data_IF_754052544719
#
_entry.id   IF_754052544719
#
_cell.length_a   1.000
_cell.length_b   1.000
_cell.length_c   1.000
_cell.angle_alpha   90.00
_cell.angle_beta   90.00
_cell.angle_gamma   90.00
#
_symmetry.space_group_name_H-M   'P 1'
#
loop_
_entity.id
_entity.type
_entity.pdbx_description
1 polymer ?
#
# COMPACT_ATOMS: atom_id res chain seq x y z
N UNK A 1 -5.17 -19.65 -28.63
CA UNK A 1 -5.30 -18.94 -27.01
C UNK A 1 -6.44 -17.87 -26.89
N UNK A 2 -7.47 -17.74 -27.13
CA UNK A 2 -8.56 -17.02 -26.54
C UNK A 2 -7.68 -15.96 -25.58
N UNK A 3 -8.23 -14.95 -26.32
CA UNK A 3 -7.29 -13.74 -24.84
C UNK A 3 -8.23 -14.04 -24.09
N UNK A 4 -7.56 -13.89 -22.83
CA UNK A 4 -8.70 -14.04 -21.30
C UNK A 4 -8.88 -12.18 -21.27
N UNK A 5 -10.60 -12.48 -20.80
CA UNK A 5 -10.75 -11.45 -21.06
C UNK A 5 -11.59 -11.25 -19.48
N UNK A 6 -11.36 -10.06 -19.06
CA UNK A 6 -12.17 -9.53 -18.14
C UNK A 6 -12.46 -8.27 -18.08
N UNK A 7 -14.08 -8.15 -17.75
CA UNK A 7 -14.84 -6.37 -17.99
C UNK A 7 -14.52 -5.94 -16.70
N UNK A 8 -14.01 -4.43 -16.79
CA UNK A 8 -13.32 -3.75 -15.93
C UNK A 8 -14.86 -3.19 -15.00
N UNK A 9 -15.88 -3.30 -16.13
CA UNK A 9 -17.55 -2.45 -16.01
C UNK A 9 -18.22 -3.58 -14.85
N UNK A 10 -17.42 -4.63 -14.70
CA UNK A 10 -18.12 -5.62 -13.71
C UNK A 10 -18.04 -5.13 -12.34
N UNK A 11 -16.71 -4.61 -11.69
CA UNK A 11 -16.32 -4.43 -10.56
C UNK A 11 -16.75 -2.41 -10.04
N UNK A 12 -17.87 -2.13 -10.74
CA UNK A 12 -18.55 -0.83 -10.70
C UNK A 12 -19.52 -0.80 -9.84
N UNK A 13 -19.75 -0.18 -8.56
CA UNK A 13 -20.87 0.29 -7.95
C UNK A 13 -20.99 1.42 -7.66
N UNK A 14 -22.32 1.53 -6.89
CA UNK A 14 -22.38 2.85 -6.86
C UNK A 14 -21.98 3.68 -5.33
N UNK A 15 -20.94 4.11 -4.72
CA UNK A 15 -20.30 4.86 -3.77
C UNK A 15 -20.49 6.52 -4.16
N UNK A 16 -21.91 6.60 -2.78
CA UNK A 16 -22.51 7.87 -2.55
C UNK A 16 -20.82 8.41 -1.83
N UNK A 17 -21.28 9.80 -2.28
CA UNK A 17 -20.20 11.51 -1.55
C UNK A 17 -19.94 10.90 -0.11
N UNK A 18 -21.56 10.49 0.66
CA UNK A 18 -21.36 10.51 2.20
C UNK A 18 -21.31 9.48 2.81
N UNK A 19 -21.02 8.35 2.16
CA UNK A 19 -20.21 7.07 2.66
C UNK A 19 -18.65 7.34 2.59
N UNK A 20 -17.98 8.02 2.37
CA UNK A 20 -16.67 8.50 1.96
C UNK A 20 -15.98 8.98 3.53
N UNK A 21 -15.62 7.88 4.17
CA UNK A 21 -15.11 8.60 5.04
C UNK A 21 -14.11 10.15 5.00
N UNK A 22 -14.20 10.90 5.44
CA UNK A 22 -13.25 11.78 5.75
C UNK A 22 -11.87 12.65 6.24
N UNK A 23 -12.61 12.20 7.41
CA UNK A 23 -12.15 11.83 8.39
C UNK A 23 -12.22 10.70 9.77
N UNK A 24 -10.96 9.63 10.37
CA UNK A 24 -11.01 8.33 11.13
C UNK A 24 -11.84 9.16 12.53
N UNK A 25 -12.19 8.19 12.94
CA UNK A 25 -12.86 8.53 14.15
C UNK A 25 -11.85 8.57 15.11
N UNK A 26 -12.73 9.20 16.26
CA UNK A 26 -11.80 9.68 17.17
C UNK A 26 -10.56 8.44 18.03
N UNK A 27 -11.30 7.50 18.81
CA UNK A 27 -10.37 6.02 18.55
C UNK A 27 -10.67 5.27 17.38
N UNK A 28 -9.47 5.11 16.61
CA UNK A 28 -9.59 4.38 15.91
C UNK A 28 -9.79 2.70 15.70
N UNK A 29 -10.28 2.01 17.14
CA UNK A 29 -10.38 0.62 16.93
C UNK A 29 -12.11 0.91 17.53
N UNK A 30 -12.55 2.03 17.21
CA UNK A 30 -13.99 1.85 17.46
C UNK A 30 -14.91 2.04 16.17
N UNK A 31 -14.11 1.38 15.16
CA UNK A 31 -15.05 1.65 13.22
C UNK A 31 -15.98 -0.19 13.65
N UNK A 32 -16.67 0.34 12.62
CA UNK A 32 -17.45 -1.18 11.87
C UNK A 32 -16.29 -1.93 11.74
N UNK A 33 -16.55 -3.27 11.82
CA UNK A 33 -15.85 -4.49 11.56
C UNK A 33 -16.91 -5.21 10.78
N UNK A 34 -16.99 -5.67 9.39
CA UNK A 34 -17.90 -6.42 9.06
C UNK A 34 -17.28 -7.82 8.51
N UNK A 35 -17.40 -8.91 9.81
CA UNK A 35 -17.12 -10.36 9.13
C UNK A 35 -17.63 -11.24 8.31
N UNK A 36 -17.23 -11.56 7.19
CA UNK A 36 -17.57 -12.48 6.22
C UNK A 36 -16.74 -14.05 6.31
N UNK A 37 -17.77 -14.93 6.59
CA UNK A 37 -17.16 -15.99 6.78
C UNK A 37 -17.97 -17.47 6.06
N UNK A 38 -17.52 -18.32 5.30
CA UNK A 38 -18.70 -18.76 4.32
C UNK A 38 -20.18 -18.36 4.13
N UNK A 39 -20.25 -17.83 3.44
CA UNK A 39 -21.13 -16.71 2.92
C UNK A 39 -21.92 -16.01 4.27
N UNK A 40 -21.77 -16.17 5.22
CA UNK A 40 -22.38 -15.32 6.57
C UNK A 40 -21.83 -13.82 6.82
N UNK A 41 -22.34 -12.65 6.86
CA UNK A 41 -21.82 -11.97 7.34
C UNK A 41 -22.40 -11.53 8.30
N UNK A 42 -21.59 -10.54 9.81
CA UNK A 42 -21.78 -10.63 10.85
C UNK A 42 -21.30 -9.43 10.80
N UNK A 43 -21.72 -8.18 11.71
CA UNK A 43 -21.78 -6.89 11.87
C UNK A 43 -20.93 -7.13 13.54
N UNK A 44 -19.87 -6.37 13.66
CA UNK A 44 -19.12 -6.10 14.81
C UNK A 44 -18.47 -4.85 14.72
N UNK A 45 -17.94 -4.58 16.09
CA UNK A 45 -16.99 -3.14 16.49
C UNK A 45 -15.79 -3.67 16.36
N UNK A 46 -13.77 -2.85 15.52
CA UNK A 46 -12.98 -3.78 15.50
C UNK A 46 -12.39 -3.75 16.58
N UNK A 47 -12.56 -3.25 17.66
CA UNK A 47 -12.00 -3.68 19.05
C UNK A 47 -12.34 -5.38 19.50
N UNK A 48 -13.49 -5.46 18.78
CA UNK A 48 -14.22 -7.28 19.07
C UNK A 48 -13.31 -8.28 18.09
N UNK A 49 -12.30 -7.54 17.14
CA UNK A 49 -11.54 -8.66 16.42
C UNK A 49 -11.12 -9.43 16.76
N UNK A 50 -10.23 -9.59 18.28
CA UNK A 50 -9.93 -10.50 19.25
C UNK A 50 -10.18 -11.80 19.13
N UNK A 51 -12.17 -11.71 19.14
CA UNK A 51 -12.43 -12.78 19.58
C UNK A 51 -12.90 -13.71 17.92
N UNK A 52 -12.43 -13.16 16.73
CA UNK A 52 -11.70 -13.73 15.35
C UNK A 52 -10.49 -14.97 15.49
N UNK A 53 -9.63 -14.39 16.42
CA UNK A 53 -8.34 -14.95 16.47
C UNK A 53 -8.43 -16.03 17.35
N UNK A 54 -7.32 -17.22 16.88
CA UNK A 54 -7.06 -17.84 17.81
C UNK A 54 -5.24 -18.45 18.37
N UNK A 55 -5.21 -18.84 19.14
CA UNK A 55 -3.78 -19.01 19.62
C UNK A 55 -2.84 -19.92 18.45
N UNK A 56 -1.42 -19.24 18.38
CA UNK A 56 -1.26 -19.91 17.12
C UNK A 56 -1.15 -18.95 15.65
N UNK A 57 -2.06 -18.39 15.65
CA UNK A 57 -2.42 -17.55 14.66
C UNK A 57 -1.09 -16.44 14.23
N UNK A 58 -1.24 -16.51 12.89
CA UNK A 58 0.10 -15.63 12.37
C UNK A 58 -0.22 -13.89 11.94
N UNK A 59 -0.43 -12.93 12.44
CA UNK A 59 -0.92 -11.92 11.79
C UNK A 59 0.35 -10.96 10.56
N UNK A 60 0.31 -11.07 9.42
CA UNK A 60 1.02 -10.33 8.77
C UNK A 60 0.63 -8.72 8.86
N UNK A 61 1.75 -8.23 9.08
CA UNK A 61 1.71 -6.46 9.10
C UNK A 61 2.44 -5.50 7.63
N UNK A 62 1.97 -5.14 7.43
CA UNK A 62 2.70 -3.82 6.23
C UNK A 62 3.27 -2.45 7.08
N UNK A 63 4.49 -2.41 7.65
CA UNK A 63 5.08 -1.72 8.85
C UNK A 63 5.66 -0.43 8.21
N UNK A 64 4.98 -0.15 6.63
CA UNK A 64 5.35 1.03 5.89
C UNK A 64 5.11 1.87 6.72
N UNK A 65 5.99 3.28 6.81
CA UNK A 65 5.63 5.10 6.83
C UNK A 65 5.55 5.61 6.09
N UNK A 66 4.47 6.79 6.09
CA UNK A 66 4.16 7.96 5.41
C UNK A 66 5.05 8.82 5.33
N UNK A 67 5.39 8.72 4.15
CA UNK A 67 6.13 10.18 4.06
C UNK A 67 5.77 11.49 3.49
N UNK A 68 5.74 12.86 4.54
CA UNK A 68 5.07 13.90 3.77
C UNK A 68 5.26 14.31 2.47
N UNK A 69 4.96 13.51 1.71
CA UNK A 69 5.24 13.46 -0.03
C UNK A 69 4.50 14.87 -1.22
N UNK A 70 3.91 15.76 -0.13
CA UNK A 70 3.12 16.70 -0.80
C UNK A 70 3.63 17.98 -0.54
N UNK A 71 3.72 18.81 -1.57
CA UNK A 71 4.64 20.42 -1.70
C UNK A 71 3.50 21.64 -2.34
N UNK A 72 3.76 22.09 -1.72
CA UNK A 72 2.93 23.63 -2.35
C UNK A 72 4.07 24.64 -2.61
N UNK A 73 4.03 24.81 -4.10
CA UNK A 73 5.11 26.15 -4.61
C UNK A 73 4.59 27.24 -5.03
N UNK A 74 4.64 28.38 -5.46
CA UNK A 74 4.06 29.40 -5.10
C UNK A 74 3.96 29.94 -6.95
N UNK A 75 3.32 30.40 -7.46
CA UNK A 75 3.11 29.90 -9.10
C UNK A 75 3.14 31.68 -9.10
N UNK A 76 3.27 33.09 -8.42
CA UNK A 76 3.41 34.17 -8.32
C UNK A 76 1.90 34.74 -8.80
N UNK A 77 0.72 33.97 -8.14
CA UNK A 77 -0.22 34.33 -8.89
C UNK A 77 -1.46 33.75 -8.04
N UNK A 78 -2.72 33.32 -7.39
CA UNK A 78 -3.75 33.47 -6.51
C UNK A 78 -3.88 31.74 -5.85
N UNK A 79 -3.61 30.89 -6.58
CA UNK A 79 -3.28 29.58 -6.41
C UNK A 79 -1.97 28.91 -7.15
N UNK A 80 -1.55 28.23 -5.85
CA UNK A 80 0.05 27.54 -5.64
C UNK A 80 -0.13 26.33 -6.90
N UNK A 81 0.97 25.83 -7.28
CA UNK A 81 1.55 24.72 -7.94
C UNK A 81 1.38 23.58 -6.76
N UNK A 82 1.30 22.36 -6.93
CA UNK A 82 0.79 21.46 -6.28
C UNK A 82 2.00 20.43 -6.41
N UNK A 83 2.74 19.86 -5.59
CA UNK A 83 3.73 18.51 -6.39
C UNK A 83 2.91 17.57 -5.48
N UNK A 84 2.59 16.47 -5.67
CA UNK A 84 2.78 15.40 -5.08
C UNK A 84 3.83 13.98 -5.62
N UNK A 85 4.78 14.21 -4.69
CA UNK A 85 5.40 12.82 -5.39
C UNK A 85 5.13 11.36 -5.15
N UNK A 86 5.48 10.68 -5.64
CA UNK A 86 5.17 8.96 -6.18
C UNK A 86 5.93 8.26 -6.03
N UNK A 87 7.00 8.24 -6.56
CA UNK A 87 8.23 7.02 -6.13
C UNK A 87 9.87 8.22 -6.69
N UNK A 88 10.77 7.74 -6.31
CA UNK A 88 12.10 7.71 -6.74
C UNK A 88 12.12 7.51 -8.08
N UNK A 89 12.19 8.41 -9.01
CA UNK A 89 13.08 8.29 -10.34
C UNK A 89 14.20 7.45 -10.34
N UNK A 90 14.01 6.72 -11.47
CA UNK A 90 15.05 5.41 -12.07
C UNK A 90 14.58 4.09 -10.85
N UNK A 91 15.75 3.65 -10.91
CA UNK A 91 15.65 2.16 -10.16
C UNK A 91 16.20 2.32 -8.18
N UNK A 92 16.44 3.72 -8.31
CA UNK A 92 16.62 4.35 -6.68
C UNK A 92 15.47 3.69 -5.62
N UNK A 93 15.95 3.20 -4.64
CA UNK A 93 14.65 3.11 -3.69
C UNK A 93 14.80 4.18 -2.83
N UNK A 94 13.53 4.37 -1.74
CA UNK A 94 12.83 5.32 -1.04
C UNK A 94 14.13 5.67 -0.18
N UNK A 95 14.86 5.21 0.79
CA UNK A 95 15.79 5.49 1.77
C UNK A 95 17.28 5.95 1.05
N UNK A 96 17.56 5.70 0.18
CA UNK A 96 18.59 6.49 -0.75
C UNK A 96 17.66 7.52 -1.24
N UNK A 97 16.78 7.50 -1.57
CA UNK A 97 16.19 8.82 -2.22
C UNK A 97 16.27 10.10 -1.40
N UNK A 98 15.65 9.66 0.36
CA UNK A 98 15.56 10.25 1.36
C UNK A 98 17.14 10.49 1.53
N UNK A 99 17.93 10.07 1.56
CA UNK A 99 19.28 10.36 2.04
C UNK A 99 19.92 11.12 1.12
N UNK A 100 19.12 11.43 -0.09
CA UNK A 100 20.54 12.38 -0.93
C UNK A 100 20.64 13.76 -0.38
N UNK A 101 21.55 13.95 -0.74
CA UNK A 101 22.30 15.70 0.19
C UNK A 101 22.13 17.10 -1.03
N UNK A 102 22.19 16.67 -2.07
CA UNK A 102 21.79 17.91 -2.88
C UNK A 102 21.13 18.18 -4.03
N UNK A 103 20.63 16.77 -4.86
CA UNK A 103 19.61 17.05 -5.37
C UNK A 103 18.86 15.38 -5.46
N UNK A 104 17.68 15.25 -5.51
CA UNK A 104 16.62 14.22 -6.01
C UNK A 104 16.04 14.25 -6.81
N UNK A 105 15.63 12.96 -7.53
CA UNK A 105 14.90 13.00 -8.68
C UNK A 105 13.39 12.33 -8.69
N UNK A 106 12.10 12.77 -8.40
CA UNK A 106 10.75 12.05 -8.64
C UNK A 106 9.93 12.18 -9.34
N UNK A 107 9.24 10.70 -9.78
CA UNK A 107 8.47 10.74 -10.13
C UNK A 107 7.34 11.63 -9.52
N UNK A 108 6.40 12.32 -10.13
CA UNK A 108 5.33 13.40 -9.90
C UNK A 108 4.05 13.55 -9.86
N UNK A 109 3.09 13.64 -9.87
CA UNK A 109 2.23 14.48 -9.89
C UNK A 109 1.87 15.69 -9.77
N UNK A 110 1.56 16.83 -10.69
CA UNK A 110 1.92 18.14 -10.55
C UNK A 110 0.53 18.96 -11.17
N UNK A 111 -0.22 18.89 -9.58
CA UNK A 111 -1.22 19.92 -9.54
C UNK A 111 -1.16 21.62 -10.33
N UNK A 112 -2.08 22.19 -10.81
CA UNK A 112 -2.50 23.78 -11.12
C UNK A 112 -1.23 23.93 -12.43
N UNK A 113 -0.51 22.60 -13.15
CA UNK A 113 0.76 22.27 -14.01
C UNK A 113 0.17 23.24 -15.09
N UNK A 114 -0.84 23.56 -15.75
CA UNK A 114 -0.99 25.46 -16.74
C UNK A 114 -0.31 26.81 -15.84
N UNK A 115 -0.48 26.39 -14.81
CA UNK A 115 0.39 27.90 -14.38
C UNK A 115 2.17 27.75 -13.52
N UNK A 116 2.35 26.50 -14.02
CA UNK A 116 3.85 26.42 -14.05
C UNK A 116 4.58 27.27 -15.32
N UNK A 117 4.88 28.45 -15.40
CA UNK A 117 5.20 29.44 -16.55
C UNK A 117 6.81 29.48 -16.56
N UNK A 118 7.20 29.36 -15.33
CA UNK A 118 9.30 29.79 -15.89
C UNK A 118 9.72 28.07 -15.46
N UNK A 119 11.02 28.11 -15.56
CA UNK A 119 11.88 27.01 -16.32
C UNK A 119 11.98 25.97 -14.97
N UNK A 120 12.04 27.29 -13.66
CA UNK A 120 12.08 26.84 -12.20
C UNK A 120 11.40 27.38 -11.82
N UNK A 121 10.96 26.73 -10.35
CA UNK A 121 10.04 26.78 -9.02
C UNK A 121 11.03 27.12 -7.88
N UNK A 122 10.98 28.10 -7.27
CA UNK A 122 12.03 28.62 -5.79
C UNK A 122 10.55 28.40 -4.74
N UNK A 123 11.52 27.66 -3.51
CA UNK A 123 10.70 27.47 -2.10
C UNK A 123 11.91 28.00 -1.33
N UNK A 124 11.96 29.21 -0.33
CA UNK A 124 12.72 29.11 0.88
C UNK A 124 11.84 28.08 2.26
N UNK A 125 12.82 27.11 2.31
CA UNK A 125 12.87 26.66 3.51
C UNK A 125 14.00 27.09 4.63
N UNK A 126 13.23 26.92 6.20
CA UNK A 126 13.21 27.81 7.15
C UNK A 126 13.98 26.35 7.90
N UNK A 127 14.81 26.40 8.80
CA UNK A 127 15.29 25.65 9.85
C UNK A 127 16.10 26.18 11.26
N UNK A 128 15.49 26.87 11.98
CA UNK A 128 15.41 27.74 12.77
C UNK A 128 16.04 28.56 12.41
N UNK A 129 17.54 29.14 12.95
CA UNK A 129 18.20 30.72 11.91
C UNK A 129 18.60 30.33 10.81
N UNK A 130 19.01 28.84 9.89
CA UNK A 130 18.98 28.80 8.57
C UNK A 130 18.01 28.80 7.54
N UNK A 131 18.58 29.53 6.98
CA UNK A 131 17.36 29.58 5.22
C UNK A 131 18.29 28.80 4.31
N UNK A 132 17.75 28.38 3.29
CA UNK A 132 18.22 27.88 2.16
C UNK A 132 16.84 27.46 1.11
N UNK A 133 17.12 27.65 -0.39
CA UNK A 133 15.99 27.88 -1.24
C UNK A 133 16.48 26.15 -1.89
N UNK A 134 14.91 25.45 -1.78
CA UNK A 134 14.85 24.39 -2.64
C UNK A 134 14.82 24.86 -4.08
N UNK A 135 14.79 24.58 -5.38
CA UNK A 135 14.74 24.66 -6.33
C UNK A 135 13.94 23.38 -7.16
N UNK A 136 12.85 23.75 -7.63
CA UNK A 136 12.37 21.91 -8.57
C UNK A 136 11.92 22.46 -9.99
N UNK A 137 12.47 21.27 -10.96
CA UNK A 137 12.49 22.12 -12.61
C UNK A 137 12.39 20.65 -12.97
N UNK A 138 11.01 20.54 -14.07
CA UNK A 138 10.54 19.59 -15.02
C UNK A 138 11.65 18.70 -15.94
N UNK A 139 12.47 17.61 -15.49
CA UNK A 139 13.05 17.39 -16.52
C UNK A 139 12.66 16.26 -17.31
N UNK A 140 11.74 15.44 -17.15
CA UNK A 140 10.79 14.57 -18.28
C UNK A 140 9.22 14.24 -18.07
N UNK A 141 8.62 14.18 -18.83
CA UNK A 141 7.19 13.81 -18.78
C UNK A 141 6.90 12.47 -19.40
N UNK A 142 5.95 12.09 -18.82
CA UNK A 142 5.32 11.12 -19.92
C UNK A 142 3.44 11.32 -19.49
N UNK A 143 2.66 10.78 -20.12
CA UNK A 143 1.02 11.02 -19.91
C UNK A 143 0.39 11.03 -18.46
N UNK A 144 1.43 10.66 -17.75
CA UNK A 144 0.97 9.58 -16.40
C UNK A 144 1.74 10.35 -15.19
N UNK A 145 2.84 11.31 -15.65
CA UNK A 145 3.95 11.82 -14.53
C UNK A 145 4.57 12.31 -14.99
N UNK A 146 5.28 13.33 -14.07
CA UNK A 146 6.38 14.46 -14.76
C UNK A 146 7.28 13.70 -13.54
N UNK A 147 8.87 13.74 -14.21
CA UNK A 147 9.76 13.78 -13.66
C UNK A 147 10.66 14.87 -13.18
N UNK A 148 10.55 15.38 -11.80
CA UNK A 148 10.74 16.05 -11.46
C UNK A 148 12.55 16.34 -10.72
N UNK A 149 13.30 17.02 -11.20
CA UNK A 149 14.48 17.46 -9.77
C UNK A 149 14.52 18.39 -8.61
N UNK A 150 14.68 17.52 -8.17
CA UNK A 150 14.49 18.99 -6.56
C UNK A 150 15.99 19.27 -6.48
N UNK A 151 16.57 20.56 -6.49
CA UNK A 151 17.98 21.04 -5.87
C UNK A 151 18.22 22.16 -4.94
N UNK A 152 18.95 22.04 -3.59
CA UNK A 152 19.31 22.96 -2.65
C UNK A 152 20.35 22.85 -2.24
N UNK A 153 20.50 24.28 -1.78
CA UNK A 153 22.38 24.61 -1.68
C UNK A 153 22.17 24.63 0.16
N UNK A 154 22.26 23.50 0.90
CA UNK A 154 22.50 23.00 1.73
C UNK A 154 22.59 21.75 2.29
N UNK A 155 23.75 21.17 2.21
CA UNK A 155 24.34 20.05 2.62
C UNK A 155 23.92 19.39 3.93
N UNK A 156 23.75 20.33 4.72
CA UNK A 156 23.27 19.60 6.08
C UNK A 156 21.86 18.59 6.28
N UNK A 157 21.27 19.30 5.08
CA UNK A 157 20.16 18.82 5.27
C UNK A 157 19.78 17.56 3.87
N UNK A 158 19.41 16.43 4.12
CA UNK A 158 18.87 15.05 3.15
C UNK A 158 17.50 15.65 2.99
N UNK A 159 17.11 15.09 1.66
CA UNK A 159 16.00 15.71 1.30
C UNK A 159 14.87 14.74 2.08
N UNK A 160 14.87 14.13 2.45
CA UNK A 160 13.96 13.26 3.94
C UNK A 160 13.54 14.57 4.81
N UNK A 161 14.78 15.06 5.29
CA UNK A 161 14.30 16.71 6.23
C UNK A 161 14.09 17.39 5.36
N UNK A 162 14.26 18.05 4.19
CA UNK A 162 12.94 19.22 3.56
C UNK A 162 11.98 18.60 3.51
N UNK A 163 11.49 17.41 3.24
CA UNK A 163 9.84 17.04 3.26
C UNK A 163 9.51 16.86 4.60
N UNK A 164 10.68 16.19 5.89
CA UNK A 164 9.12 16.44 6.95
C UNK A 164 9.41 17.97 7.60
N UNK A 165 9.94 18.77 7.23
CA UNK A 165 9.97 20.29 7.38
C UNK A 165 9.07 21.13 6.47
N UNK A 166 8.75 20.49 5.08
CA UNK A 166 8.07 21.57 4.34
C UNK A 166 6.84 20.74 3.27
N UNK A 167 7.10 19.61 3.69
CA UNK A 167 6.08 18.48 3.24
C UNK A 167 4.72 18.33 4.17
N UNK A 168 3.74 17.96 3.28
CA UNK A 168 2.29 17.35 3.77
C UNK A 168 1.74 15.93 3.90
N UNK A 169 1.23 15.60 4.20
CA UNK A 169 0.09 14.22 4.42
C UNK A 169 -0.19 14.22 3.20
N UNK A 170 -0.08 13.06 2.43
CA UNK A 170 -0.18 12.80 0.94
C UNK A 170 -1.53 12.27 1.09
N UNK A 171 -2.70 12.90 1.25
CA UNK A 171 -4.13 12.41 1.93
C UNK A 171 -4.72 11.90 0.28
N UNK A 172 -5.42 10.69 0.18
CA UNK A 172 -5.71 10.39 -1.17
C UNK A 172 -6.93 11.12 -1.91
N UNK A 173 -7.00 11.27 -3.21
CA UNK A 173 -7.81 12.63 -3.91
C UNK A 173 -9.10 11.91 -3.72
N UNK A 174 -9.89 11.36 -2.83
CA UNK A 174 -11.60 10.83 -2.64
C UNK A 174 -11.18 11.91 -0.75
N UNK A 175 -10.20 12.15 -0.12
CA UNK A 175 -10.29 13.02 1.02
C UNK A 175 -10.28 14.21 0.32
N UNK A 176 -11.83 14.96 0.28
CA UNK A 176 -11.47 16.52 -0.33
C UNK A 176 -11.60 17.38 0.57
N UNK A 177 -10.26 17.46 1.17
CA UNK A 177 -9.92 18.48 2.82
C UNK A 177 -8.73 18.57 3.17
N UNK A 178 -8.54 19.76 3.10
CA UNK A 178 -6.89 20.23 3.39
C UNK A 178 -6.31 19.11 4.67
N UNK A 179 -4.87 18.92 4.35
CA UNK A 179 -4.13 18.00 5.48
C UNK A 179 -4.11 19.44 6.46
N UNK A 180 -3.68 18.42 7.87
CA UNK A 180 -4.11 19.19 8.88
C UNK A 180 -2.77 18.23 9.46
N UNK A 181 -2.15 18.82 10.67
CA UNK A 181 -1.58 18.43 11.52
C UNK A 181 -1.59 17.06 12.17
N UNK A 182 -2.64 16.98 12.32
CA UNK A 182 -3.50 15.25 13.32
C UNK A 182 -2.78 14.55 11.57
N UNK A 183 -3.13 14.57 10.27
CA UNK A 183 -2.79 13.78 9.72
C UNK A 183 -1.64 12.88 10.09
N UNK A 184 -0.44 13.66 10.25
CA UNK A 184 0.74 13.20 10.12
C UNK A 184 0.83 11.97 11.24
N UNK A 185 0.14 12.14 11.96
CA UNK A 185 0.04 10.75 12.81
C UNK A 185 -1.28 9.70 12.70
N UNK A 186 -2.96 10.64 12.58
CA UNK A 186 -3.88 9.75 12.21
C UNK A 186 -3.63 9.22 10.82
N UNK A 187 -3.13 9.66 9.49
CA UNK A 187 -2.60 9.03 8.21
C UNK A 187 -1.51 8.04 8.28
N UNK A 188 -1.47 7.10 9.44
CA UNK A 188 -0.57 6.40 9.92
C UNK A 188 -0.46 5.15 10.62
N UNK A 189 -0.35 4.10 10.49
CA UNK A 189 -0.13 2.93 11.82
C UNK A 189 0.33 3.01 12.70
N UNK A 190 0.07 2.22 13.91
CA UNK A 190 0.75 2.44 15.48
C UNK A 190 1.95 1.88 15.25
N UNK A 191 2.48 0.64 14.43
CA UNK A 191 3.22 0.14 14.31
C UNK A 191 4.16 0.63 12.82
N UNK A 192 3.67 1.37 12.46
CA UNK A 192 4.43 2.01 11.56
C UNK A 192 6.53 1.88 11.65
N UNK A 193 7.19 1.60 10.94
CA UNK A 193 8.67 1.52 11.25
C UNK A 193 9.45 2.44 9.73
N UNK A 194 9.25 1.46 8.83
CA UNK A 194 10.18 1.88 7.64
C UNK A 194 9.84 3.11 6.76
N UNK A 195 10.86 4.17 6.93
CA UNK A 195 10.11 5.42 6.51
C UNK A 195 10.22 5.15 4.80
N UNK A 196 9.09 5.42 4.08
CA UNK A 196 9.35 5.53 2.44
C UNK A 196 8.16 5.70 1.38
N UNK A 197 6.49 5.56 2.10
CA UNK A 197 5.38 5.39 1.38
C UNK A 197 4.55 6.80 1.31
N UNK A 198 3.82 6.58 0.03
CA UNK A 198 3.45 8.11 0.21
C UNK A 198 1.52 7.71 0.32
N UNK A 199 1.25 6.45 0.73
CA UNK A 199 0.28 5.85 1.17
C UNK A 199 0.32 4.89 2.13
N UNK A 200 -0.61 5.58 3.44
CA UNK A 200 -0.74 4.39 4.66
C UNK A 200 -1.58 3.12 4.11
N UNK A 201 -0.74 1.96 4.46
CA UNK A 201 -1.42 0.58 4.96
C UNK A 201 -2.70 1.30 5.83
N UNK A 202 -3.71 1.44 5.44
CA UNK A 202 -4.89 1.88 5.62
C UNK A 202 -5.71 0.84 6.92
N UNK A 203 -5.85 -0.70 5.78
CA UNK A 203 -6.60 -1.21 6.93
C UNK A 203 -5.68 -1.74 8.11
N UNK A 204 -4.61 -1.09 8.71
CA UNK A 204 -3.77 -1.39 9.54
C UNK A 204 -4.08 -0.27 10.48
N UNK A 205 -4.83 0.93 10.33
CA UNK A 205 -5.30 2.49 10.82
C UNK A 205 -6.17 1.87 11.83
N UNK A 206 -6.71 0.61 12.27
CA UNK A 206 -7.86 0.35 13.14
C UNK A 206 -7.31 -0.07 14.46
N UNK A 207 -5.82 -0.52 14.16
CA UNK A 207 -4.85 -1.01 15.40
C UNK A 207 -4.91 0.17 16.18
N UNK A 208 -4.93 -0.42 17.58
CA UNK A 208 -4.17 0.36 18.31
C UNK A 208 -3.50 -0.09 19.22
N UNK A 209 -2.08 0.77 19.94
CA UNK A 209 -0.84 -0.23 20.79
C UNK A 209 -1.60 -1.02 21.69
N UNK A 210 -2.81 -0.87 22.55
CA UNK A 210 -3.43 -1.49 23.36
C UNK A 210 -4.31 -2.56 22.66
N UNK A 211 -4.96 -2.44 22.20
CA UNK A 211 -4.86 -3.97 21.00
C UNK A 211 -4.08 -4.98 20.28
N UNK A 212 -3.34 -4.50 19.71
CA UNK A 212 -2.14 -4.87 19.17
C UNK A 212 -1.62 -6.12 20.80
N UNK A 213 -1.32 -5.37 21.91
CA UNK A 213 -0.68 -5.57 23.26
C UNK A 213 -1.77 -6.93 23.41
N UNK A 214 -3.35 -6.80 23.68
CA UNK A 214 -4.04 -8.05 23.83
C UNK A 214 -3.83 -8.65 22.56
N UNK A 215 -3.61 -8.69 21.80
CA UNK A 215 -3.73 -9.97 20.34
C UNK A 215 -2.46 -10.49 20.51
N UNK A 216 -1.08 -9.67 20.90
CA UNK A 216 0.12 -10.28 21.49
C UNK A 216 -0.09 -11.54 22.96
N UNK A 217 -1.04 -10.85 23.87
CA UNK A 217 -1.19 -11.64 24.73
C UNK A 217 -1.65 -12.56 24.77
N UNK A 218 -2.82 -12.61 24.15
CA UNK A 218 -3.38 -13.81 23.63
C UNK A 218 -3.20 -14.81 23.04
N UNK A 219 -1.64 -14.97 22.76
CA UNK A 219 -0.99 -16.15 22.02
C UNK A 219 -1.00 -16.13 20.90
N UNK A 220 -1.44 -14.86 19.81
CA UNK A 220 -1.05 -14.55 18.61
C UNK A 220 -0.12 -13.97 18.29
N UNK A 221 0.71 -14.54 17.02
CA UNK A 221 1.78 -14.08 17.14
C UNK A 221 1.52 -13.10 15.49
N UNK A 222 2.96 -12.25 15.56
CA UNK A 222 3.04 -11.25 14.76
C UNK A 222 3.78 -11.19 13.73
N UNK A 223 4.09 -10.95 12.76
CA UNK A 223 5.14 -10.76 11.48
C UNK A 223 5.05 -9.65 10.66
N UNK A 224 5.95 -8.96 10.34
CA UNK A 224 6.05 -7.85 9.57
C UNK A 224 6.81 -7.79 8.36
N UNK A 225 6.23 -7.60 7.40
CA UNK A 225 6.84 -7.12 5.89
C UNK A 225 6.65 -5.50 5.76
N UNK A 226 7.72 -5.07 4.83
CA UNK A 226 7.91 -3.29 4.21
C UNK A 226 7.24 -3.63 3.09
N UNK A 227 5.97 -2.93 2.28
CA UNK A 227 6.01 -2.17 1.01
C UNK A 227 5.66 -1.20 0.87
N UNK A 228 6.22 -0.49 0.77
CA UNK A 228 6.11 0.84 -0.18
C UNK A 228 4.99 1.28 -0.30
N UNK A 229 3.90 1.88 -0.32
CA UNK A 229 3.03 2.04 -1.69
C UNK A 229 2.69 3.53 -2.45
N UNK A 230 3.09 3.41 -3.59
CA UNK A 230 2.97 4.76 -4.10
C UNK A 230 1.63 5.02 -4.61
N UNK A 231 1.41 6.47 -4.70
CA UNK A 231 0.49 7.15 -5.46
C UNK A 231 -0.47 6.18 -6.33
N UNK A 232 0.15 5.48 -7.35
CA UNK A 232 -0.19 4.31 -7.89
C UNK A 232 -1.26 3.43 -7.89
N UNK A 233 -1.63 3.04 -6.45
CA UNK A 233 -2.66 2.28 -5.54
C UNK A 233 -3.59 3.05 -5.96
N UNK A 234 -4.30 4.27 -6.07
CA UNK A 234 -5.53 5.15 -5.94
C UNK A 234 -5.87 5.28 -7.80
N UNK A 235 -5.33 4.82 -8.28
CA UNK A 235 -5.44 5.01 -9.88
C UNK A 235 -6.57 3.93 -10.01
N UNK A 236 -8.00 4.52 -10.94
CA UNK A 236 -8.42 3.82 -11.42
C UNK A 236 -8.32 2.78 -12.56
N UNK A 237 -8.87 1.43 -12.66
CA UNK A 237 -8.94 0.79 -13.97
C UNK A 237 -9.10 1.42 -14.91
N UNK A 238 -8.67 1.60 -16.00
CA UNK A 238 -9.54 2.79 -17.19
C UNK A 238 -9.23 1.57 -18.13
N UNK A 239 -9.05 0.70 -18.23
CA UNK A 239 -9.53 -0.15 -19.59
C UNK A 239 -10.39 -0.82 -19.18
N UNK A 240 -11.07 -1.68 -20.54
CA UNK A 240 -12.14 -2.27 -20.43
C UNK A 240 -12.10 -4.02 -20.30
N UNK A 241 -10.89 -4.56 -20.72
CA UNK A 241 -10.10 -5.67 -20.56
C UNK A 241 -9.61 -5.34 -18.84
N UNK A 242 -9.46 -6.11 -17.82
CA UNK A 242 -8.86 -6.43 -16.54
C UNK A 242 -7.29 -6.51 -16.59
N UNK A 243 -6.82 -7.09 -17.88
CA UNK A 243 -5.48 -7.89 -18.00
C UNK A 243 -4.77 -7.16 -19.03
N UNK A 244 -5.53 -5.65 -19.39
CA UNK A 244 -4.85 -4.75 -19.87
C UNK A 244 -4.03 -3.63 -19.37
N UNK A 245 -4.40 -3.88 -17.35
CA UNK A 245 -4.18 -3.00 -16.78
C UNK A 245 -2.64 -2.95 -16.33
N UNK A 246 -1.76 -1.86 -16.68
CA UNK A 246 -0.95 -1.73 -16.42
C UNK A 246 -0.42 -1.63 -14.72
N UNK A 247 0.10 -2.50 -13.52
CA UNK A 247 0.28 -2.54 -12.48
C UNK A 247 1.27 -1.64 -12.78
N UNK A 248 1.61 -0.79 -11.43
CA UNK A 248 3.01 0.05 -10.92
C UNK A 248 3.74 -0.77 -9.91
N UNK A 249 4.91 -1.29 -10.31
CA UNK A 249 5.92 -1.69 -9.85
C UNK A 249 6.35 -1.13 -8.47
N UNK A 250 6.29 -2.17 -7.71
CA UNK A 250 6.62 -1.63 -6.14
C UNK A 250 7.58 -2.53 -5.38
N UNK A 251 8.05 -1.94 -4.08
CA UNK A 251 9.37 -2.77 -3.82
C UNK A 251 9.08 -3.31 -3.04
N UNK A 252 9.38 -4.50 -2.61
CA UNK A 252 8.94 -5.48 -1.22
C UNK A 252 9.98 -5.87 -0.39
N UNK A 253 10.39 -5.72 1.00
CA UNK A 253 11.15 -6.18 1.83
C UNK A 253 10.62 -7.04 2.48
N UNK A 254 11.43 -8.04 2.86
CA UNK A 254 10.95 -9.34 3.89
C UNK A 254 12.74 -9.44 4.14
N UNK A 255 12.40 -10.26 5.90
CA UNK A 255 13.41 -10.49 6.58
C UNK A 255 13.43 -12.08 6.36
N UNK A 256 14.74 -12.75 6.78
CA UNK A 256 14.41 -13.96 7.38
C UNK A 256 13.74 -14.67 8.47
N UNK A 257 13.62 -13.55 9.74
CA UNK A 257 12.74 -13.78 10.59
C UNK A 257 11.34 -13.84 9.95
N UNK A 258 11.00 -13.10 8.98
CA UNK A 258 9.67 -13.23 8.32
C UNK A 258 8.91 -14.57 7.74
N UNK A 259 10.14 -14.94 7.19
CA UNK A 259 10.17 -16.56 6.65
C UNK A 259 10.08 -17.65 7.42
N UNK A 260 10.95 -17.34 8.78
CA UNK A 260 11.12 -18.04 9.42
C UNK A 260 8.99 -18.53 10.54
N UNK A 261 8.72 -16.59 10.73
CA UNK A 261 8.01 -17.31 11.38
C UNK A 261 6.30 -17.71 10.40
N UNK A 262 6.37 -17.34 9.06
CA UNK A 262 5.72 -18.03 8.22
C UNK A 262 5.50 -19.63 8.36
N UNK A 263 7.29 -20.08 8.38
CA UNK A 263 7.05 -21.97 8.43
C UNK A 263 6.88 -22.28 9.85
N UNK A 264 6.70 -21.47 10.83
CA UNK A 264 6.37 -22.21 12.35
C UNK A 264 5.00 -21.75 12.70
N UNK A 265 4.24 -21.08 11.66
CA UNK A 265 2.68 -20.64 12.06
C UNK A 265 2.13 -21.82 12.70
N UNK A 266 1.70 -21.88 13.73
CA UNK A 266 0.88 -23.02 14.56
C UNK A 266 -0.72 -23.55 13.99
N UNK A 267 -1.01 -22.14 13.43
CA UNK A 267 -2.42 -21.88 13.14
C UNK A 267 -2.66 -20.90 11.71
N UNK A 268 -3.29 -20.34 11.69
CA UNK A 268 -3.83 -19.67 10.12
C UNK A 268 -2.99 -18.59 10.17
N UNK A 269 -2.33 -18.09 8.69
CA UNK A 269 -2.21 -17.04 8.34
C UNK A 269 -2.69 -15.83 8.02
N UNK A 270 -2.98 -14.77 8.88
CA UNK A 270 -3.86 -13.88 8.11
C UNK A 270 -3.29 -12.00 7.88
N UNK A 271 -3.68 -11.72 6.72
CA UNK A 271 -2.89 -10.56 6.16
C UNK A 271 -4.22 -9.29 6.88
N UNK A 272 -3.37 -8.19 7.08
CA UNK A 272 -3.79 -7.04 7.44
C UNK A 272 -3.60 -5.91 6.11
N UNK A 273 -4.86 -5.73 5.37
CA UNK A 273 -4.66 -5.05 4.35
C UNK A 273 -4.10 -5.46 3.43
N UNK A 274 -4.70 -5.19 2.10
CA UNK A 274 -4.43 -5.86 0.39
C UNK A 274 -3.35 -5.78 -0.17
N UNK A 275 -2.35 -4.96 0.41
CA UNK A 275 -0.90 -4.52 0.14
C UNK A 275 -0.24 -6.15 0.78
N UNK A 276 -0.57 -6.16 2.33
CA UNK A 276 0.05 -7.35 2.76
C UNK A 276 -0.22 -8.55 2.17
N UNK A 277 -1.61 -9.06 1.58
CA UNK A 277 -1.43 -10.05 0.93
C UNK A 277 -1.36 -10.19 -0.20
N UNK A 278 -0.53 -8.91 -1.32
CA UNK A 278 -0.42 -9.31 -2.37
C UNK A 278 1.05 -9.08 -2.14
N UNK A 279 1.89 -8.69 -1.47
CA UNK A 279 3.28 -9.16 -0.73
C UNK A 279 3.33 -10.35 -0.23
N UNK A 280 2.67 -10.98 0.57
CA UNK A 280 2.79 -12.46 0.70
C UNK A 280 2.51 -13.30 -0.37
N UNK A 281 1.25 -12.94 -1.66
CA UNK A 281 1.67 -13.59 -2.35
C UNK A 281 2.71 -13.58 -3.73
N UNK A 282 3.40 -12.20 -3.79
CA UNK A 282 4.45 -12.10 -4.27
C UNK A 282 5.77 -12.82 -3.82
N UNK A 283 5.57 -12.89 -2.24
CA UNK A 283 6.67 -13.68 -1.42
C UNK A 283 6.54 -15.05 -2.05
N UNK A 284 5.43 -16.17 -2.43
CA UNK A 284 5.30 -17.06 -2.66
C UNK A 284 5.43 -17.63 -4.21
N UNK A 285 5.17 -16.59 -5.10
CA UNK A 285 5.64 -16.47 -6.53
C UNK A 285 7.35 -16.20 -6.29
N UNK A 286 7.88 -15.10 -5.96
CA UNK A 286 9.18 -15.24 -5.73
C UNK A 286 10.05 -16.26 -5.22
N UNK A 287 9.70 -17.20 -4.61
CA UNK A 287 10.22 -18.45 -4.16
C UNK A 287 10.24 -19.37 -4.94
N UNK A 288 9.21 -19.77 -5.58
CA UNK A 288 8.76 -20.58 -6.67
C UNK A 288 9.81 -20.17 -8.20
N UNK A 289 10.00 -19.40 -7.87
CA UNK A 289 10.66 -18.84 -9.24
C UNK A 289 12.05 -18.68 -9.22
N UNK A 290 12.78 -18.67 -7.65
CA UNK A 290 13.70 -18.95 -7.58
C UNK A 290 13.90 -20.63 -7.46
N UNK A 291 13.18 -21.87 -7.52
CA UNK A 291 13.34 -22.53 -7.53
C UNK A 291 13.23 -23.44 -9.35
N UNK A 292 12.32 -22.78 -9.79
CA UNK A 292 12.30 -22.58 -11.27
C UNK A 292 13.75 -22.25 -12.59
N UNK A 293 14.48 -21.46 -11.93
CA UNK A 293 15.71 -21.23 -12.33
C UNK A 293 15.57 -19.54 -13.11
N UNK A 294 14.32 -19.10 -12.93
CA UNK A 294 13.67 -17.65 -13.35
C UNK A 294 14.96 -17.02 -13.14
N UNK A 295 15.71 -16.21 -13.78
CA UNK A 295 16.43 -15.10 -13.11
C UNK A 295 15.51 -13.97 -12.76
N UNK A 296 15.98 -13.25 -11.72
CA UNK A 296 16.05 -11.70 -11.34
C UNK A 296 15.03 -12.22 -10.08
N UNK A 297 15.46 -10.66 -9.33
CA UNK A 297 14.10 -10.39 -7.84
C UNK A 297 13.11 -10.03 -8.14
N UNK A 298 12.05 -10.37 -8.93
CA UNK A 298 11.22 -9.49 -9.19
C UNK A 298 10.20 -10.45 -9.58
N UNK A 299 8.88 -10.11 -9.37
CA UNK A 299 7.15 -10.75 -9.62
C UNK A 299 6.36 -9.78 -10.86
N UNK A 300 6.51 -10.36 -11.76
CA UNK A 300 5.84 -9.33 -12.46
C UNK A 300 4.28 -9.41 -12.73
N UNK A 301 3.42 -9.12 -13.72
CA UNK A 301 2.06 -9.43 -13.72
C UNK A 301 1.64 -10.57 -14.41
N UNK A 302 2.91 -11.05 -15.27
CA UNK A 302 3.21 -12.40 -16.01
C UNK A 302 2.69 -13.44 -15.63
N UNK A 303 3.68 -13.05 -13.86
CA UNK A 303 4.22 -14.30 -13.24
C UNK A 303 2.33 -14.82 -11.99
N UNK A 304 1.66 -14.15 -12.41
CA UNK A 304 0.36 -14.14 -11.68
C UNK A 304 -0.47 -15.05 -12.58
N UNK A 305 -0.10 -15.69 -14.07
CA UNK A 305 -0.59 -16.14 -14.71
C UNK A 305 -0.29 -17.42 -14.64
N UNK A 306 0.85 -17.94 -14.38
CA UNK A 306 1.73 -19.02 -14.51
C UNK A 306 1.71 -20.03 -13.44
N UNK A 307 1.13 -21.11 -14.08
CA UNK A 307 -0.08 -22.08 -13.48
C UNK A 307 1.16 -22.96 -12.22
N UNK A 308 2.55 -23.25 -12.48
CA UNK A 308 3.49 -23.62 -12.17
C UNK A 308 3.86 -22.76 -10.79
N UNK A 309 3.82 -21.77 -10.99
CA UNK A 309 3.98 -20.49 -9.70
C UNK A 309 2.80 -20.33 -9.24
N UNK A 310 1.29 -19.98 -9.37
CA UNK A 310 0.26 -19.91 -8.43
C UNK A 310 -0.14 -21.35 -8.12
N UNK A 311 0.33 -22.46 -8.10
CA UNK A 311 -0.15 -23.50 -7.60
C UNK A 311 1.26 -23.67 -7.04
N UNK A 312 2.00 -23.07 -6.95
CA UNK A 312 3.18 -23.72 -5.65
C UNK A 312 2.44 -23.74 -4.29
N UNK A 313 3.34 -24.73 -3.67
CA UNK A 313 3.39 -24.81 -2.32
C UNK A 313 3.87 -23.54 -1.64
N UNK A 314 3.07 -22.69 -0.80
CA UNK A 314 4.18 -21.71 -0.29
C UNK A 314 5.23 -21.99 0.78
N UNK A 315 4.76 -22.70 1.56
CA UNK A 315 6.05 -23.07 2.32
C UNK A 315 7.10 -23.92 1.42
N UNK A 316 7.39 -24.81 0.46
CA UNK A 316 8.48 -24.98 -0.15
C UNK A 316 8.92 -23.58 -1.12
N UNK A 317 8.15 -22.60 -1.18
CA UNK A 317 8.39 -20.74 -1.91
C UNK A 317 9.33 -20.30 -0.62
N UNK A 318 9.03 -20.71 0.69
CA UNK A 318 9.87 -19.82 1.95
C UNK A 318 10.20 -20.52 2.02
N UNK A 319 11.03 -21.93 2.23
CA UNK A 319 12.35 -22.39 2.85
C UNK A 319 13.34 -22.20 0.85
N UNK A 320 12.84 -22.09 0.02
CA UNK A 320 13.41 -21.45 -1.20
C UNK A 320 14.53 -20.01 -1.26
N UNK A 321 13.32 -19.53 -0.71
CA UNK A 321 13.84 -17.99 -0.24
C UNK A 321 14.84 -17.94 1.43
N UNK A 322 14.72 -18.71 2.08
CA UNK A 322 15.51 -18.91 3.34
C UNK A 322 17.02 -19.65 3.22
N UNK A 323 16.60 -20.38 2.00
CA UNK A 323 18.61 -21.00 1.38
C UNK A 323 19.00 -20.02 0.89
N UNK A 324 18.07 -19.31 -0.18
CA UNK A 324 18.48 -17.91 -0.65
C UNK A 324 19.25 -16.73 -0.36
N UNK A 325 18.56 -16.51 1.39
CA UNK A 325 18.78 -15.82 1.85
C UNK A 325 20.57 -16.03 2.48
N UNK A 326 20.25 -17.35 3.30
CA UNK A 326 21.44 -17.98 3.77
C UNK A 326 22.47 -18.02 2.80
N UNK A 327 22.26 -18.81 1.37
CA UNK A 327 23.64 -18.74 0.66
C UNK A 327 24.07 -17.68 -0.04
N UNK A 328 23.31 -16.26 -0.06
CA UNK A 328 23.94 -14.99 0.16
C UNK A 328 24.49 -14.53 1.35
N UNK A 329 24.39 -14.94 2.47
CA UNK A 329 24.84 -14.34 3.68
C UNK A 329 24.09 -12.97 3.82
N UNK A 330 22.94 -12.76 3.84
CA UNK A 330 21.75 -11.45 3.62
C UNK A 330 20.90 -12.44 4.73
N UNK A 331 20.64 -10.70 5.57
CA UNK A 331 19.25 -11.44 6.37
C UNK A 331 17.84 -10.73 5.97
N UNK A 332 17.87 -10.15 4.80
CA UNK A 332 16.72 -9.30 4.49
C UNK A 332 16.91 -9.55 3.03
N UNK A 333 15.88 -9.50 1.97
CA UNK A 333 15.71 -9.50 0.90
C UNK A 333 14.82 -7.90 0.10
N UNK A 334 15.27 -7.51 -0.55
CA UNK A 334 14.01 -6.51 -1.82
C UNK A 334 14.02 -6.85 -2.46
N UNK A 335 12.68 -7.07 -3.56
CA UNK A 335 12.30 -7.21 -4.71
C UNK A 335 11.16 -6.30 -5.37
N UNK A 336 10.92 -6.54 -6.65
CA UNK A 336 10.18 -5.58 -7.07
C UNK A 336 8.81 -6.22 -7.13
N UNK A 337 7.49 -5.84 -7.30
CA UNK A 337 6.18 -6.54 -7.41
C UNK A 337 5.60 -5.50 -8.00
N UNK A 338 5.05 -5.91 -9.33
CA UNK A 338 4.15 -5.55 -10.01
C UNK A 338 2.51 -6.68 -10.18
N UNK A 339 2.46 -7.44 -8.85
CA UNK A 339 1.60 -8.53 -9.65
C UNK A 339 0.63 -8.22 -8.94
N UNK A 340 -0.66 -8.25 -10.02
CA UNK A 340 -1.92 -8.18 -10.02
C UNK A 340 -2.82 -9.72 -9.58
N UNK A 341 -3.66 -9.44 -8.35
CA UNK A 341 -4.51 -10.47 -8.27
C UNK A 341 -6.03 -9.79 -8.85
N UNK A 342 -6.97 -10.95 -9.19
CA UNK A 342 -8.29 -11.24 -9.89
C UNK A 342 -8.73 -12.06 -9.88
N UNK A 343 -10.14 -12.00 -10.08
CA UNK A 343 -11.01 -13.41 -10.11
C UNK A 343 -10.64 -14.42 -10.96
N UNK A 344 -10.31 -15.74 -10.10
CA UNK A 344 -9.34 -17.31 -10.85
C UNK A 344 -8.08 -16.63 -10.38
N UNK A 345 -7.44 -16.00 -9.54
CA UNK A 345 -5.96 -16.37 -9.19
C UNK A 345 -5.78 -16.61 -7.63
N UNK A 346 -5.35 -18.14 -7.62
CA UNK A 346 -5.12 -19.01 -6.63
C UNK A 346 -4.89 -18.44 -5.18
N UNK A 347 -5.28 -17.76 -4.15
CA UNK A 347 -4.81 -17.61 -2.93
C UNK A 347 -4.93 -18.53 -1.91
N UNK A 348 -3.43 -19.01 -1.83
CA UNK A 348 -3.49 -20.22 -0.99
C UNK A 348 -2.33 -19.91 0.10
N UNK A 349 -1.75 -18.20 0.54
CA UNK A 349 -0.99 -18.16 1.43
C UNK A 349 -1.63 -17.51 2.87
N UNK A 350 -2.95 -17.04 2.64
CA UNK A 350 -3.37 -16.85 4.00
C UNK A 350 -4.95 -17.36 3.75
N UNK A 351 -5.41 -17.98 5.09
CA UNK A 351 -6.85 -17.97 5.61
C UNK A 351 -7.95 -16.77 5.40
N UNK A 352 -7.70 -15.66 5.86
CA UNK A 352 -8.01 -14.19 6.38
C UNK A 352 -7.42 -13.25 5.73
N UNK A 353 -8.62 -12.07 5.27
CA UNK A 353 -7.89 -10.43 4.99
C UNK A 353 -8.41 -9.75 5.86
N UNK A 354 -8.14 -8.73 6.41
CA UNK A 354 -8.56 -7.63 7.11
C UNK A 354 -8.20 -6.59 6.27
N UNK A 355 -9.61 -6.02 5.70
CA UNK A 355 -9.35 -4.74 4.90
C UNK A 355 -10.70 -3.90 5.11
N UNK A 356 -10.00 -2.20 4.04
CA UNK A 356 -11.20 -1.60 4.28
C UNK A 356 -12.19 -1.75 2.87
N UNK A 357 -13.19 -1.44 2.76
CA UNK A 357 -13.94 -0.67 1.45
C UNK A 357 -13.33 -0.06 0.35
N UNK A 358 -13.67 -0.66 -1.01
CA UNK A 358 -12.34 0.20 -1.77
C UNK A 358 -13.53 0.84 -2.87
N UNK A 359 -12.40 1.52 -3.68
CA UNK A 359 -13.09 2.35 -4.52
C UNK A 359 -13.83 1.20 -5.52
N UNK A 360 -14.81 2.07 -6.64
CA UNK A 360 -15.48 1.25 -7.69
C UNK A 360 -14.00 0.99 -8.30
N UNK A 361 -13.82 0.15 -9.41
CA UNK A 361 -13.09 -0.02 -10.65
C UNK A 361 -11.82 0.13 -10.01
N UNK A 362 -11.58 -0.73 -8.44
CA UNK A 362 -9.90 0.00 -8.07
C UNK A 362 -9.77 -1.56 -7.89
N UNK A 363 -7.96 -1.70 -8.40
CA UNK A 363 -7.39 -2.90 -8.22
C UNK A 363 -7.28 -3.92 -6.84
N UNK A 364 -7.71 -3.02 -5.97
CA UNK A 364 -8.04 -3.44 -4.65
C UNK A 364 -9.31 -4.48 -4.43
N UNK A 365 -10.38 -3.56 -5.31
CA UNK A 365 -11.86 -4.14 -5.37
C UNK A 365 -11.86 -6.07 -6.29
N UNK A 366 -10.38 -5.93 -7.35
CA UNK A 366 -10.07 -7.28 -7.86
C UNK A 366 -9.54 -8.04 -7.17
N UNK A 367 -9.08 -7.66 -5.83
CA UNK A 367 -8.69 -8.93 -4.79
C UNK A 367 -9.79 -9.25 -3.55
N UNK A 368 -10.54 -8.40 -3.57
CA UNK A 368 -12.19 -9.17 -2.86
C UNK A 368 -12.69 -9.48 -3.64
N UNK A 369 -12.72 -9.29 -5.13
CA UNK A 369 -13.64 -10.40 -5.89
C UNK A 369 -12.74 -11.85 -6.20
N UNK A 370 -11.78 -11.69 -6.15
CA UNK A 370 -10.47 -12.70 -6.04
C UNK A 370 -10.74 -13.72 -5.09
N UNK A 371 -11.35 -13.25 -3.84
CA UNK A 371 -11.37 -13.95 -2.60
C UNK A 371 -13.06 -14.63 -2.32
N UNK A 372 -14.12 -13.63 -2.88
CA UNK A 372 -15.00 -13.97 -2.69
C UNK A 372 -16.14 -14.25 -4.20
N UNK A 373 -15.24 -14.25 -5.19
CA UNK A 373 -16.56 -14.85 -6.20
C UNK A 373 -17.31 -13.77 -6.15
N UNK A 374 -18.96 -14.12 -7.12
CA UNK A 374 -19.92 -12.68 -7.27
C UNK A 374 -20.40 -12.22 -5.74
N UNK A 375 -20.15 -12.98 -4.58
CA UNK A 375 -20.17 -12.79 -3.65
C UNK A 375 -19.87 -11.02 -2.80
N UNK A 376 -18.91 -10.63 -3.39
CA UNK A 376 -18.34 -9.14 -2.96
C UNK A 376 -19.45 -8.17 -3.74
N UNK A 377 -20.52 -8.46 -4.49
CA UNK A 377 -21.31 -7.29 -4.87
C UNK A 377 -22.23 -7.41 -3.38
N UNK A 378 -22.69 -8.87 -2.98
CA UNK A 378 -23.31 -8.89 -1.69
C UNK A 378 -22.84 -8.16 -0.20
N UNK A 379 -21.67 -8.36 -0.12
CA UNK A 379 -21.08 -7.46 0.62
C UNK A 379 -20.59 -6.06 1.05
N UNK A 380 -20.86 -5.75 -0.69
CA UNK A 380 -20.88 -4.25 -0.27
C UNK A 380 -22.00 -3.75 -0.71
N UNK A 381 -23.21 -4.36 -1.13
CA UNK A 381 -24.60 -3.86 -1.06
C UNK A 381 -24.88 -4.06 0.16
N UNK A 382 -24.35 -4.61 1.26
CA UNK A 382 -25.01 -4.55 3.06
C UNK A 382 -24.19 -4.30 3.21
N UNK A 383 -22.80 -3.67 3.02
CA UNK A 383 -22.55 -2.60 3.59
C UNK A 383 -22.98 -1.32 3.55
N UNK A 384 -23.24 -0.72 1.99
CA UNK A 384 -23.75 0.49 2.13
C UNK A 384 -25.38 0.71 2.47
N UNK A 385 -25.84 -0.50 2.80
CA UNK A 385 -27.25 -0.46 3.27
C UNK A 385 -26.92 -0.60 5.16
N UNK A 386 -25.91 -1.09 5.26
CA UNK A 386 -25.71 -0.64 6.95
C UNK A 386 -25.22 0.23 7.45
N UNK A 387 -24.91 1.47 6.48
CA UNK A 387 -24.15 2.36 7.20
C UNK A 387 -22.76 2.24 7.73
N UNK A 388 -22.16 1.61 6.59
CA UNK A 388 -20.81 1.63 6.80
C UNK A 388 -20.05 2.42 5.88
N UNK A 389 -19.09 3.01 6.68
CA UNK A 389 -18.10 4.20 6.06
C UNK A 389 -17.19 3.57 5.50
N UNK A 390 -16.72 4.41 3.97
CA UNK A 390 -15.55 3.46 3.15
C UNK A 390 -14.54 3.96 3.13
N UNK A 391 -13.54 3.36 2.54
CA UNK A 391 -12.21 3.77 2.01
C UNK A 391 -11.68 4.18 2.82
N UNK A 392 -10.08 4.83 3.06
CA UNK A 392 -9.10 5.12 3.97
C UNK A 392 -9.51 5.47 5.27
N UNK A 393 -10.02 6.04 6.01
CA UNK A 393 -10.57 6.34 7.55
C UNK A 393 -12.16 5.72 7.23
N UNK A 394 -12.69 5.22 6.14
CA UNK A 394 -13.96 4.32 6.52
C UNK A 394 -13.93 3.22 7.80
N UNK A 395 -14.65 1.94 7.53
CA UNK A 395 -14.33 1.12 8.97
C UNK A 395 -14.11 -0.49 7.81
N UNK A 396 -14.06 -1.44 8.48
CA UNK A 396 -13.39 -2.75 7.82
C UNK A 396 -14.44 -4.03 7.61
N UNK A 397 -13.47 -4.61 7.35
CA UNK A 397 -13.78 -5.76 7.17
C UNK A 397 -13.08 -7.38 6.90
N UNK A 398 -13.01 -8.20 7.68
CA UNK A 398 -12.64 -9.46 7.93
C UNK A 398 -12.79 -10.89 7.09
N UNK A 399 -12.57 -10.99 5.95
CA UNK A 399 -13.12 -11.52 4.88
C UNK A 399 -12.30 -12.74 4.71
N UNK A 400 -12.70 -14.00 5.00
CA UNK A 400 -12.27 -15.64 5.21
C UNK A 400 -12.10 -15.83 3.93
N UNK A 401 -11.32 -16.36 3.47
CA UNK A 401 -10.68 -17.41 2.26
C UNK A 401 -10.92 -18.74 2.27
N UNK A 402 -12.10 -19.09 1.73
CA UNK A 402 -12.61 -20.77 1.85
C UNK A 402 -13.26 -20.93 0.40
#
# INVERSE_FOLDING_TARGET
METAFLNANEFIYNLPDEKIALYPLAVRSDSKLLVYKKGKITDRIFHEILDEFQRGDLLVFNNSKVIPARMFFDSGRSKPIEILMLKPAGNKNFTDALNDKSASKWECIVGNMRKWKTKILHKEIHTGECKFTLSVEIVDRNESFFILEFRWNNANQNFGDILDLNGLTPLPPYIRRNTTSRDKERYQTVYAKQTGSVAAPTAGLHFTNNLIRKIVNSGVNITELTLHVGAGTFKPILVDNVFNHKMHSEFVTISKTFLLALLNAENEVITIGTTSLRSLESVKLLGAKLNSGIPGLHVMQEDGLRKELIFANPFKSYENLLNYLEKNSIDEITFETSLMIYPGYNLNTCKALITNFHQPSSTLLLIIAAILGENWKTLYDYALKNDYRFLSYGDSSLIYIG
#
